data_IF_621231653969
#
_entry.id   IF_621231653969
#
_cell.length_a   1.000
_cell.length_b   1.000
_cell.length_c   1.000
_cell.angle_alpha   90.00
_cell.angle_beta   90.00
_cell.angle_gamma   90.00
#
_symmetry.space_group_name_H-M   'P 1'
#
loop_
_entity.id
_entity.type
_entity.pdbx_description
1 polymer ?
#
# COMPACT_ATOMS: atom_id res chain seq x y z
N UNK A 1 0.73 6.74 -1.72
CA UNK A 1 0.25 8.16 -1.99
C UNK A 1 1.03 8.92 -3.29
N UNK A 2 2.36 9.20 -2.98
CA UNK A 2 2.92 9.72 -3.99
C UNK A 2 3.29 9.41 -5.17
N UNK A 3 2.73 8.21 -5.70
CA UNK A 3 2.82 7.72 -7.04
C UNK A 3 0.93 8.62 -7.42
N UNK A 4 0.27 7.99 -6.75
CA UNK A 4 -1.27 8.21 -7.33
C UNK A 4 -1.57 9.93 -7.24
N UNK A 5 -0.86 10.40 -6.19
CA UNK A 5 -0.80 12.40 -6.39
C UNK A 5 0.01 12.86 -7.79
N UNK A 6 0.97 11.81 -7.93
CA UNK A 6 1.53 12.36 -9.20
C UNK A 6 0.70 11.63 -10.64
N UNK A 7 -0.51 11.45 -10.43
CA UNK A 7 -1.16 10.62 -11.68
C UNK A 7 -0.70 9.05 -12.15
N UNK A 8 0.27 8.42 -11.41
CA UNK A 8 1.54 7.74 -12.21
C UNK A 8 0.04 5.94 -12.01
N UNK A 9 -0.76 6.61 -11.37
CA UNK A 9 -1.51 5.04 -10.78
C UNK A 9 -2.90 5.19 -11.74
N UNK A 10 -3.38 6.69 -12.19
CA UNK A 10 -4.67 6.60 -12.94
C UNK A 10 -5.14 5.65 -13.81
N UNK A 11 -6.33 5.20 -13.56
CA UNK A 11 -6.57 3.60 -14.12
C UNK A 11 -5.94 2.75 -13.70
N UNK A 12 -4.94 2.30 -12.91
CA UNK A 12 -4.65 1.03 -12.42
C UNK A 12 -5.22 0.48 -11.13
N UNK A 13 -5.27 -0.41 -10.94
CA UNK A 13 -5.34 -1.52 -10.01
C UNK A 13 -4.07 -1.45 -9.07
N UNK A 14 -4.43 -1.16 -7.81
CA UNK A 14 -2.92 -0.55 -6.52
C UNK A 14 -3.62 -0.57 -5.48
N UNK A 15 -2.76 -1.01 -4.09
CA UNK A 15 -2.94 -1.31 -3.08
C UNK A 15 -1.96 -0.32 -1.80
N UNK A 16 -2.40 0.08 -0.87
CA UNK A 16 -1.49 1.11 0.17
C UNK A 16 -1.68 0.63 1.37
N UNK A 17 -1.28 1.14 2.21
CA UNK A 17 -1.39 0.60 3.33
C UNK A 17 -2.98 0.92 3.96
N UNK A 18 -3.85 0.07 4.62
CA UNK A 18 -4.55 -0.16 4.95
C UNK A 18 -5.73 1.13 5.81
N UNK A 19 -4.81 1.84 6.91
CA UNK A 19 -5.43 3.01 7.03
C UNK A 19 -5.27 4.41 6.07
N UNK A 20 -4.75 4.50 5.00
CA UNK A 20 -4.49 5.18 3.97
C UNK A 20 -5.18 4.41 2.11
N UNK A 21 -5.91 3.77 2.47
CA UNK A 21 -7.00 3.14 1.43
C UNK A 21 -8.28 4.62 1.03
N UNK A 22 -8.30 4.55 2.56
CA UNK A 22 -9.36 5.82 2.29
C UNK A 22 -8.96 7.04 1.49
N UNK A 23 -7.79 7.58 1.75
CA UNK A 23 -6.96 8.58 1.16
C UNK A 23 -6.81 8.27 -0.50
N UNK A 24 -6.59 7.03 -0.98
CA UNK A 24 -6.18 6.53 -2.04
C UNK A 24 -7.66 6.31 -2.96
N UNK A 25 -8.58 6.65 -2.30
CA UNK A 25 -9.76 6.48 -3.24
C UNK A 25 -10.10 7.66 -3.84
N UNK A 26 -9.04 8.72 -3.39
CA UNK A 26 -9.63 10.24 -4.21
C UNK A 26 -9.03 10.19 -5.29
N UNK A 27 -8.03 9.27 -5.63
CA UNK A 27 -7.29 9.22 -6.81
C UNK A 27 -8.21 8.24 -7.59
N UNK A 28 -8.36 8.45 -9.25
CA UNK A 28 -8.63 7.41 -9.89
C UNK A 28 -7.91 6.03 -10.43
N UNK A 29 -8.03 5.35 -9.00
CA UNK A 29 -7.42 3.98 -8.69
C UNK A 29 -8.35 3.07 -8.75
N UNK A 30 -8.30 1.90 -9.52
CA UNK A 30 -9.05 0.63 -8.88
C UNK A 30 -8.48 0.40 -7.67
N UNK A 31 -9.19 0.49 -6.10
CA UNK A 31 -8.42 -0.17 -5.17
C UNK A 31 -8.62 -1.95 -4.77
N UNK A 32 -7.23 -2.66 -4.59
CA UNK A 32 -7.37 -3.69 -3.70
C UNK A 32 -6.96 -3.33 -2.26
N UNK A 33 -7.73 -4.84 -2.07
CA UNK A 33 -6.92 -5.00 -0.54
C UNK A 33 -5.79 -6.19 -0.53
N UNK A 34 -5.82 -6.36 -1.40
CA UNK A 34 -4.48 -7.33 -1.96
C UNK A 34 -3.14 -6.97 -1.28
N UNK A 35 -2.01 -8.32 -0.55
CA UNK A 35 -1.42 -7.58 0.07
C UNK A 35 -0.24 -6.79 -0.98
N UNK A 36 0.27 -7.26 -2.10
CA UNK A 36 0.22 -6.69 -2.86
C UNK A 36 -0.40 -6.55 -4.39
N UNK A 37 -0.12 -5.63 -5.22
CA UNK A 37 -0.53 -5.58 -6.41
C UNK A 37 0.67 -5.42 -7.55
N UNK A 38 0.50 -6.88 -8.58
CA UNK A 38 1.49 -5.86 -10.11
C UNK A 38 0.04 -5.78 -11.01
N UNK A 39 -0.48 -4.78 -11.81
CA UNK A 39 -0.97 -4.17 -12.62
C UNK A 39 0.12 -3.59 -14.05
N UNK A 40 -0.33 -4.57 -14.88
CA UNK A 40 0.83 -4.53 -15.89
C UNK A 40 2.75 -3.90 -15.39
N UNK A 41 2.98 -3.11 -15.39
CA UNK A 41 4.57 -2.62 -15.28
C UNK A 41 4.14 -1.58 -13.86
N UNK A 42 3.23 -1.49 -12.75
CA UNK A 42 2.72 -1.00 -11.46
C UNK A 42 2.71 -2.40 -10.74
N UNK A 43 4.16 -1.96 -9.32
CA UNK A 43 3.55 -2.44 -8.44
C UNK A 43 3.43 -2.15 -6.89
N UNK A 44 2.39 -2.25 -6.66
CA UNK A 44 2.11 -1.37 -5.07
C UNK A 44 1.96 -2.62 -4.07
N UNK A 45 2.71 -2.15 -2.73
CA UNK A 45 2.42 -2.64 -1.41
C UNK A 45 1.16 -2.32 -0.65
N UNK A 46 0.41 -3.07 0.07
CA UNK A 46 -0.26 -2.74 1.56
C UNK A 46 0.47 -2.30 2.52
N UNK A 47 0.54 -2.90 3.29
CA UNK A 47 1.61 -3.07 4.89
C UNK A 47 2.82 -2.54 4.78
N UNK A 48 3.56 -2.09 5.62
CA UNK A 48 5.13 -1.78 6.01
C UNK A 48 6.12 -3.43 5.76
N UNK A 49 5.68 -4.21 6.00
CA UNK A 49 6.50 -5.47 6.26
C UNK A 49 5.50 -6.17 4.41
N UNK A 50 4.75 -5.31 3.84
CA UNK A 50 5.28 -5.65 2.35
C UNK A 50 5.96 -5.68 1.58
N UNK A 51 7.08 -4.99 2.00
CA UNK A 51 8.29 -4.58 1.19
C UNK A 51 8.89 -5.83 1.01
N UNK A 52 9.06 -6.64 1.84
CA UNK A 52 10.33 -7.89 1.84
C UNK A 52 9.85 -8.91 0.71
N UNK A 53 8.22 -9.37 1.08
CA UNK A 53 7.34 -10.23 -0.04
C UNK A 53 7.49 -9.57 -1.57
N UNK A 54 7.60 -8.42 -1.66
CA UNK A 54 7.88 -7.89 -2.59
C UNK A 54 9.00 -7.47 -3.79
N UNK A 55 9.67 -7.65 -2.80
CA UNK A 55 11.08 -7.94 -2.93
C UNK A 55 11.30 -9.25 -3.19
N UNK A 56 11.33 -10.41 -3.08
CA UNK A 56 11.31 -11.68 -3.34
C UNK A 56 10.60 -11.88 -4.61
N UNK A 57 9.09 -11.00 -4.63
CA UNK A 57 8.66 -11.44 -5.75
C UNK A 57 9.18 -10.94 -7.00
N UNK A 58 9.47 -9.66 -6.83
CA UNK A 58 10.56 -8.82 -7.81
C UNK A 58 11.46 -9.98 -8.26
N UNK A 59 12.56 -10.40 -7.35
CA UNK A 59 13.72 -11.20 -7.57
C UNK A 59 12.67 -12.35 -8.16
N UNK A 60 12.22 -13.08 -8.22
CA UNK A 60 11.57 -14.28 -9.02
C UNK A 60 11.16 -13.70 -10.34
N UNK A 61 10.73 -12.75 -10.39
CA UNK A 61 9.90 -12.27 -11.56
C UNK A 61 11.19 -12.16 -12.46
N UNK A 62 12.56 -11.30 -12.37
CA UNK A 62 13.75 -10.67 -13.12
C UNK A 62 14.59 -11.53 -13.02
N UNK A 63 14.89 -12.93 -12.00
CA UNK A 63 16.14 -12.98 -11.89
C UNK A 63 15.78 -14.89 -11.48
N UNK A 64 14.84 -15.05 -11.63
CA UNK A 64 13.90 -16.86 -11.58
C UNK A 64 13.83 -16.92 -9.65
N UNK A 65 13.31 -18.20 -9.59
CA UNK A 65 12.48 -18.60 -8.43
C UNK A 65 14.03 -19.13 -7.35
N UNK A 66 15.40 -19.49 -8.18
CA UNK A 66 16.53 -19.97 -7.47
C UNK A 66 16.77 -18.88 -6.75
N UNK A 67 17.15 -17.92 -7.43
CA UNK A 67 17.70 -16.73 -6.83
C UNK A 67 16.92 -16.22 -5.27
N UNK A 68 15.21 -15.96 -5.37
CA UNK A 68 14.53 -15.63 -4.55
C UNK A 68 14.51 -16.44 -3.59
N UNK A 69 14.56 -18.01 -3.89
CA UNK A 69 14.85 -18.82 -2.16
C UNK A 69 16.06 -19.32 -1.43
N UNK A 70 16.74 -19.14 -2.71
CA UNK A 70 18.59 -18.10 -1.97
C UNK A 70 18.69 -17.05 -1.22
N UNK A 71 17.88 -16.16 -1.63
CA UNK A 71 17.96 -14.97 -0.33
C UNK A 71 16.70 -14.97 0.62
N UNK A 72 15.60 -15.67 0.25
CA UNK A 72 14.47 -16.32 1.61
C UNK A 72 15.24 -16.67 2.66
N UNK A 73 16.20 -17.77 1.83
CA UNK A 73 17.08 -18.79 2.84
C UNK A 73 17.94 -17.86 3.51
N UNK A 74 18.72 -16.84 3.04
CA UNK A 74 19.97 -16.13 3.17
C UNK A 74 19.60 -14.98 4.32
N UNK A 75 18.24 -14.77 4.09
CA UNK A 75 17.74 -13.44 4.93
C UNK A 75 17.32 -14.02 6.20
N UNK A 76 16.73 -15.69 6.27
CA UNK A 76 15.95 -16.12 6.99
C UNK A 76 14.91 -15.63 7.43
N UNK A 77 13.83 -15.54 6.69
CA UNK A 77 12.51 -14.62 6.36
C UNK A 77 11.44 -15.82 6.48
N UNK A 78 11.62 -16.35 7.30
CA UNK A 78 10.78 -17.22 8.12
C UNK A 78 9.26 -16.57 9.20
N UNK A 79 8.67 -16.11 8.70
CA UNK A 79 8.21 -14.92 9.45
C UNK A 79 7.28 -16.08 10.71
N UNK A 80 6.85 -15.68 11.75
CA UNK A 80 6.02 -16.21 13.07
C UNK A 80 5.80 -15.41 13.89
N UNK A 81 4.77 -14.75 13.51
CA UNK A 81 3.90 -13.41 13.75
C UNK A 81 3.27 -14.13 15.77
N UNK A 82 3.85 -13.63 16.78
CA UNK A 82 2.84 -14.19 17.98
C UNK A 82 1.37 -13.58 18.08
N UNK A 83 1.37 -13.03 17.37
CA UNK A 83 -0.57 -12.21 17.26
C UNK A 83 -1.15 -11.99 16.04
N UNK A 84 -2.28 -12.66 15.97
CA UNK A 84 -3.02 -12.34 14.89
C UNK A 84 -3.20 -10.95 14.02
N UNK A 85 -3.08 -9.72 14.71
CA UNK A 85 -3.61 -8.33 14.46
C UNK A 85 -2.66 -8.13 13.87
N UNK A 86 -2.50 -8.58 12.72
CA UNK A 86 -1.33 -7.74 11.09
C UNK A 86 -2.68 -7.42 10.62
N UNK A 87 -3.68 -6.96 10.24
CA UNK A 87 -4.76 -7.00 9.29
C UNK A 87 -6.19 -6.54 9.68
N UNK A 88 -6.72 -5.53 9.40
CA UNK A 88 -8.24 -5.39 10.32
C UNK A 88 -8.91 -5.78 9.77
N UNK A 89 -8.94 -7.05 9.30
CA UNK A 89 -9.61 -8.62 8.85
C UNK A 89 -9.02 -9.41 9.92
N UNK A 90 -8.66 -9.35 10.28
CA UNK A 90 -7.69 -10.72 11.60
C UNK A 90 -7.74 -9.86 12.34
N UNK A 91 -7.77 -8.59 13.11
CA UNK A 91 -7.38 -7.87 14.37
C UNK A 91 -9.37 -7.92 14.83
N UNK A 92 -9.37 -8.05 16.02
CA UNK A 92 -10.57 -7.33 16.89
C UNK A 92 -10.94 -5.93 16.50
N UNK A 93 -12.64 -5.56 16.07
CA UNK A 93 -12.88 -4.37 16.13
C UNK A 93 -12.85 -3.54 16.80
N UNK A 94 -12.69 -3.58 18.30
CA UNK A 94 -12.21 -2.89 19.23
C UNK A 94 -10.88 -2.25 18.90
N UNK A 95 -10.08 -3.18 18.72
CA UNK A 95 -8.56 -2.88 18.29
C UNK A 95 -8.30 -2.05 16.88
N UNK A 96 -8.88 -2.59 16.31
CA UNK A 96 -9.02 -1.44 14.85
C UNK A 96 -9.29 0.09 14.88
N UNK A 97 -10.71 0.02 15.41
CA UNK A 97 -10.98 1.18 16.16
C UNK A 97 -10.22 2.12 16.93
N UNK A 98 -9.86 1.53 18.05
CA UNK A 98 -8.53 1.90 19.01
C UNK A 98 -7.60 2.99 18.49
N UNK A 99 -6.75 2.07 17.39
CA UNK A 99 -5.97 2.50 16.39
C UNK A 99 -6.28 3.66 15.00
N UNK A 100 -7.02 3.70 14.92
CA UNK A 100 -7.93 4.50 14.13
C UNK A 100 -8.10 6.09 14.84
N UNK A 101 -8.61 5.92 15.83
CA UNK A 101 -8.31 7.10 16.90
C UNK A 101 -7.51 7.31 17.14
N UNK A 102 -6.48 6.59 17.18
CA UNK A 102 -5.19 7.29 18.00
C UNK A 102 -4.16 7.52 16.69
N UNK A 103 -4.77 7.85 15.47
CA UNK A 103 -4.48 8.26 14.07
C UNK A 103 -5.16 9.02 13.42
N UNK A 104 -6.02 9.41 14.39
CA UNK A 104 -7.18 10.38 13.46
C UNK A 104 -6.31 11.85 12.93
N UNK A 105 -5.87 12.19 13.93
CA UNK A 105 -5.32 13.57 13.60
C UNK A 105 -4.36 13.38 11.97
N UNK A 106 -3.47 12.73 12.21
CA UNK A 106 -2.72 12.18 10.90
C UNK A 106 -3.34 11.74 10.19
N UNK A 107 -4.06 11.05 10.13
CA UNK A 107 -4.64 10.43 8.88
C UNK A 107 -5.92 11.62 8.23
N UNK A 108 -6.22 12.78 9.14
CA UNK A 108 -6.83 14.16 8.21
C UNK A 108 -6.11 14.61 7.75
N UNK A 109 -4.76 14.89 8.39
CA UNK A 109 -3.51 15.70 7.51
C UNK A 109 -3.20 14.97 6.39
N UNK A 110 -2.72 13.88 6.32
CA UNK A 110 -2.64 13.35 5.07
C UNK A 110 -3.95 13.55 3.80
N UNK A 111 -5.57 13.29 4.35
CA UNK A 111 -6.27 13.56 3.68
C UNK A 111 -6.59 14.87 3.15
N UNK A 112 -5.93 15.89 3.46
CA UNK A 112 -6.06 17.16 3.69
C UNK A 112 -5.26 17.39 2.47
N UNK A 113 -3.54 16.94 2.64
CA UNK A 113 -2.51 17.58 1.65
C UNK A 113 -3.10 16.11 0.07
N UNK A 114 -3.68 15.06 0.33
CA UNK A 114 -4.07 14.37 -1.16
C UNK A 114 -4.95 15.62 -2.15
N UNK A 115 -6.10 16.09 -0.92
CA UNK A 115 -6.93 17.01 -1.53
C UNK A 115 -5.96 18.44 -2.43
N UNK A 116 -5.69 19.10 -1.46
CA UNK A 116 -4.58 19.71 -2.31
C UNK A 116 -4.26 19.76 -3.52
N UNK A 117 -3.71 18.35 -3.66
CA UNK A 117 -2.98 17.96 -4.43
C UNK A 117 -3.63 17.59 -5.69
N UNK A 118 -5.15 17.53 -5.70
CA UNK A 118 -6.03 17.48 -6.49
C UNK A 118 -6.75 18.37 -7.21
N UNK A 119 -6.93 19.49 -5.98
CA UNK A 119 -7.10 20.33 -6.65
C UNK A 119 -6.35 21.45 -7.60
N UNK A 120 -4.82 21.38 -6.88
CA UNK A 120 -4.42 21.76 -7.79
C UNK A 120 -3.91 21.58 -9.26
N UNK A 121 -4.46 20.08 -9.42
CA UNK A 121 -4.19 19.44 -10.80
C UNK A 121 -5.18 20.14 -11.50
N UNK A 122 -6.27 20.49 -10.86
CA UNK A 122 -7.69 20.43 -11.82
C UNK A 122 -7.13 21.79 -12.17
N UNK A 123 -6.73 22.32 -11.61
CA UNK A 123 -6.12 24.11 -12.34
C UNK A 123 -5.68 24.14 -12.82
N UNK A 124 -4.69 23.34 -13.26
CA UNK A 124 -3.54 23.08 -14.58
C UNK A 124 -3.97 23.05 -15.62
N UNK A 125 -5.19 22.10 -15.43
CA UNK A 125 -5.71 21.20 -16.89
C UNK A 125 -6.76 22.37 -17.31
N UNK A 126 -7.35 23.33 -16.94
CA UNK A 126 -8.39 24.35 -17.51
C UNK A 126 -7.84 25.43 -18.53
N UNK A 127 -6.53 25.76 -17.79
CA UNK A 127 -5.69 26.74 -18.85
C UNK A 127 -5.25 26.14 -19.56
#
# INVERSE_FOLDING_TARGET
MVLASAGLLDGYKATTHWMSLDVLKLFPVQISSERFVKDRNRITGGGVTAGIDFALFLTAEFFGSELAEEIQLMIEYNPAPPFTSGHPTTATSHLVDKVKSNREITQNRRKAAAIRVLTSKNAWSKS
#
